data_IF_662370913994
#
_entry.id   IF_662370913994
#
_cell.length_a   1.000
_cell.length_b   1.000
_cell.length_c   1.000
_cell.angle_alpha   90.00
_cell.angle_beta   90.00
_cell.angle_gamma   90.00
#
_symmetry.space_group_name_H-M   'P 1'
#
loop_
_entity.id
_entity.type
_entity.pdbx_description
1 polymer ?
#
# COMPACT_ATOMS: atom_id res chain seq x y z
N UNK A 1 -47.35 -7.11 4.53
CA UNK A 1 -45.57 -7.44 5.19
C UNK A 1 -44.50 -7.76 3.59
N UNK A 2 -45.09 -7.94 2.59
CA UNK A 2 -43.77 -8.08 1.52
C UNK A 2 -43.13 -6.73 1.23
N UNK A 3 -43.51 -5.46 1.03
CA UNK A 3 -43.42 -3.93 0.97
C UNK A 3 -42.06 -3.71 1.49
N UNK A 4 -41.61 -3.99 2.75
CA UNK A 4 -40.41 -3.73 3.69
C UNK A 4 -39.34 -4.47 3.31
N UNK A 5 -39.13 -5.48 2.87
CA UNK A 5 -38.07 -6.35 2.45
C UNK A 5 -37.52 -5.83 1.51
N UNK A 6 -38.40 -5.71 0.01
CA UNK A 6 -37.68 -5.21 -0.99
C UNK A 6 -37.22 -4.08 -1.24
N UNK A 7 -37.86 -2.87 -0.05
CA UNK A 7 -37.45 -1.57 -0.03
C UNK A 7 -35.68 -1.90 0.39
N UNK A 8 -35.55 -3.09 1.84
CA UNK A 8 -34.35 -3.02 2.58
C UNK A 8 -33.20 -3.46 1.76
N UNK A 9 -33.65 -4.58 0.49
CA UNK A 9 -33.35 -5.37 -0.69
C UNK A 9 -32.77 -4.09 -1.29
N UNK A 10 -33.29 -3.03 -1.86
CA UNK A 10 -32.63 -2.67 -3.23
C UNK A 10 -31.79 -1.24 -2.19
N UNK A 11 -31.91 -1.05 -0.96
CA UNK A 11 -31.14 0.04 -0.11
C UNK A 11 -30.01 -0.48 -0.24
N UNK A 12 -29.68 -1.97 0.52
CA UNK A 12 -28.54 -2.57 0.59
C UNK A 12 -27.70 -2.81 -0.87
N UNK A 13 -28.31 -3.05 -1.66
CA UNK A 13 -27.62 -3.34 -3.42
C UNK A 13 -26.83 -1.99 -3.60
N UNK A 14 -27.79 -0.74 -3.10
CA UNK A 14 -26.93 0.11 -3.68
C UNK A 14 -25.90 1.07 -2.84
N UNK A 15 -25.98 0.75 -1.68
CA UNK A 15 -25.25 1.19 -0.29
C UNK A 15 -23.58 0.33 -0.68
N UNK A 16 -23.89 -1.12 -1.63
CA UNK A 16 -23.12 -1.88 -1.84
C UNK A 16 -22.53 -1.85 -3.51
N UNK A 17 -23.13 -1.19 -4.09
CA UNK A 17 -23.06 -0.82 -5.39
C UNK A 17 -21.95 0.38 -4.86
N UNK A 18 -22.43 1.82 -4.12
CA UNK A 18 -21.69 2.92 -3.63
C UNK A 18 -20.52 2.98 -3.24
N UNK A 19 -20.14 1.84 -2.18
CA UNK A 19 -19.40 1.83 -1.81
C UNK A 19 -18.06 0.86 -2.37
N UNK A 20 -18.57 -0.33 -3.84
CA UNK A 20 -17.54 -0.26 -4.85
C UNK A 20 -17.40 0.05 -5.64
N UNK A 21 -17.97 1.29 -5.77
CA UNK A 21 -17.54 2.71 -7.12
C UNK A 21 -16.81 3.53 -6.42
N UNK A 22 -16.61 3.61 -5.00
CA UNK A 22 -15.85 4.42 -3.99
C UNK A 22 -14.47 3.51 -4.19
N UNK A 23 -14.48 2.00 -3.73
CA UNK A 23 -13.17 1.83 -3.49
C UNK A 23 -12.73 1.53 -4.97
N UNK A 24 -13.74 1.37 -5.93
CA UNK A 24 -12.70 1.52 -7.28
C UNK A 24 -12.23 2.80 -7.84
N UNK A 25 -12.91 3.97 -7.42
CA UNK A 25 -12.56 5.24 -7.44
C UNK A 25 -10.98 5.37 -6.88
N UNK A 26 -11.02 5.05 -5.63
CA UNK A 26 -10.17 5.27 -4.48
C UNK A 26 -8.89 4.41 -5.11
N UNK A 27 -8.96 3.35 -5.83
CA UNK A 27 -8.00 2.34 -6.46
C UNK A 27 -7.40 2.89 -7.75
N UNK A 28 -8.23 3.24 -8.47
CA UNK A 28 -7.80 3.99 -9.48
C UNK A 28 -7.22 5.72 -9.38
N UNK A 29 -7.47 6.31 -8.77
CA UNK A 29 -6.51 7.25 -8.46
C UNK A 29 -5.17 6.80 -7.55
N UNK A 30 -5.31 5.46 -6.34
CA UNK A 30 -4.04 5.88 -5.78
C UNK A 30 -3.02 5.03 -7.24
N UNK A 31 -3.69 4.04 -8.02
CA UNK A 31 -2.73 3.22 -8.89
C UNK A 31 -2.15 4.42 -10.33
N UNK A 32 -2.80 5.61 -10.93
CA UNK A 32 -2.93 6.41 -11.72
C UNK A 32 -2.18 7.03 -11.10
N UNK A 33 -2.35 7.88 -9.99
CA UNK A 33 -1.56 8.95 -9.29
C UNK A 33 0.20 8.68 -9.05
N UNK A 34 -0.09 7.04 -8.43
CA UNK A 34 1.36 6.72 -8.43
C UNK A 34 2.22 6.78 -9.61
N UNK A 35 2.02 6.01 -10.45
CA UNK A 35 2.70 6.11 -12.02
C UNK A 35 2.51 7.21 -12.55
N UNK A 36 1.70 8.22 -12.60
CA UNK A 36 1.85 9.61 -13.31
C UNK A 36 3.03 10.22 -12.29
N UNK A 37 3.20 9.56 -11.28
CA UNK A 37 4.34 10.37 -10.56
C UNK A 37 5.86 9.87 -10.91
N UNK A 38 5.79 8.58 -11.69
CA UNK A 38 6.67 8.22 -11.48
C UNK A 38 6.98 8.59 -13.49
N UNK A 39 6.20 8.47 -14.64
CA UNK A 39 6.23 9.04 -15.64
C UNK A 39 6.65 10.97 -15.23
N UNK A 40 5.87 11.70 -14.44
CA UNK A 40 6.38 13.00 -14.06
C UNK A 40 7.98 13.07 -14.10
N UNK A 41 8.26 12.18 -12.78
CA UNK A 41 10.22 12.09 -13.12
C UNK A 41 10.50 11.71 -14.23
N UNK A 42 10.21 10.88 -15.27
CA UNK A 42 10.80 10.99 -16.05
C UNK A 42 11.06 12.07 -17.05
N UNK A 43 10.36 12.60 -17.81
CA UNK A 43 9.76 14.03 -17.82
C UNK A 43 10.27 15.13 -17.63
N UNK A 44 10.62 14.84 -16.42
CA UNK A 44 11.47 16.09 -15.33
C UNK A 44 12.74 15.98 -15.38
N UNK A 45 13.85 14.38 -15.29
CA UNK A 45 14.86 14.14 -15.81
C UNK A 45 15.34 14.41 -17.52
N UNK A 46 14.13 14.80 -18.25
CA UNK A 46 14.80 15.08 -19.82
C UNK A 46 14.88 13.69 -20.48
N UNK A 47 14.33 12.39 -19.54
CA UNK A 47 14.93 11.30 -20.38
C UNK A 47 13.88 10.38 -21.18
N UNK A 48 13.57 10.98 -22.31
CA UNK A 48 12.54 10.74 -23.31
C UNK A 48 13.39 10.50 -24.63
N UNK A 49 14.37 9.47 -24.52
CA UNK A 49 15.00 8.97 -25.95
C UNK A 49 14.68 7.13 -25.89
N UNK A 50 14.49 6.84 -26.97
CA UNK A 50 13.76 5.47 -27.65
C UNK A 50 14.25 4.00 -26.35
N UNK A 51 15.16 4.22 -25.31
CA UNK A 51 15.48 3.41 -24.63
C UNK A 51 14.26 3.56 -23.13
N UNK A 52 14.28 5.08 -22.73
CA UNK A 52 12.99 5.00 -21.81
C UNK A 52 11.30 5.08 -22.44
N UNK A 53 11.45 5.30 -23.63
CA UNK A 53 9.78 4.69 -24.19
C UNK A 53 10.06 3.40 -24.35
N UNK A 54 10.77 2.49 -24.19
CA UNK A 54 10.46 0.99 -24.21
C UNK A 54 10.13 0.76 -22.36
N UNK A 55 11.00 1.26 -21.55
CA UNK A 55 10.53 1.25 -20.57
C UNK A 55 8.94 2.05 -19.87
N UNK A 56 8.76 2.72 -20.50
CA UNK A 56 7.24 2.85 -20.30
C UNK A 56 6.02 2.27 -20.53
N UNK A 57 6.42 1.72 -21.85
CA UNK A 57 5.48 0.93 -22.59
C UNK A 57 4.77 -0.52 -21.68
N UNK A 58 5.73 -1.09 -20.70
CA UNK A 58 5.45 -2.08 -19.90
C UNK A 58 4.48 -1.44 -18.55
N UNK A 59 5.46 -0.27 -18.04
CA UNK A 59 4.83 0.74 -17.34
C UNK A 59 3.30 1.18 -17.20
N UNK A 60 2.99 0.88 -18.58
CA UNK A 60 1.41 1.81 -19.22
C UNK A 60 0.25 0.70 -19.55
N UNK A 61 1.40 -0.87 -19.93
CA UNK A 61 0.09 -1.38 -19.84
C UNK A 61 -0.01 -2.68 -18.41
N UNK A 62 0.54 -2.15 -17.40
CA UNK A 62 0.63 -2.85 -15.98
C UNK A 62 -0.41 -2.15 -15.30
N UNK A 63 -0.51 -0.55 -15.77
CA UNK A 63 -1.43 -0.21 -15.80
C UNK A 63 -2.88 -0.08 -16.35
N UNK A 64 -3.06 -0.52 -17.42
CA UNK A 64 -4.03 -1.50 -18.13
C UNK A 64 -4.72 -2.48 -17.36
N UNK A 65 -3.57 -2.86 -17.17
CA UNK A 65 -3.78 -4.49 -16.95
C UNK A 65 -4.20 -4.55 -15.09
N UNK A 66 -4.02 -3.40 -14.20
CA UNK A 66 -5.10 -2.94 -13.23
C UNK A 66 -5.87 -2.75 -12.87
N UNK A 67 -6.46 -1.80 -14.18
CA UNK A 67 -7.53 -1.63 -14.43
C UNK A 67 -8.50 -2.63 -14.42
N UNK A 68 -8.26 -3.24 -15.17
CA UNK A 68 -8.82 -5.02 -15.81
C UNK A 68 -8.63 -5.95 -15.02
N UNK A 69 -7.61 -6.20 -13.83
CA UNK A 69 -7.71 -7.29 -12.75
C UNK A 69 -8.60 -6.78 -11.53
N UNK A 70 -9.91 -7.15 -11.16
CA UNK A 70 -10.57 -7.16 -10.61
C UNK A 70 -10.20 -7.64 -8.98
N UNK A 71 -8.79 -7.47 -8.73
CA UNK A 71 -8.67 -7.54 -6.92
C UNK A 71 -8.29 -9.39 -6.66
N UNK A 72 -7.85 -9.82 -7.28
CA UNK A 72 -7.61 -11.58 -6.90
C UNK A 72 -6.58 -11.77 -7.54
N UNK A 73 -5.35 -10.65 -7.48
CA UNK A 73 -3.99 -11.21 -7.31
C UNK A 73 -3.46 -11.18 -6.00
N UNK A 74 -2.45 -12.37 -5.69
CA UNK A 74 -2.04 -12.66 -4.43
C UNK A 74 -1.40 -11.48 -3.84
N UNK A 75 -1.15 -11.33 -2.24
CA UNK A 75 -0.60 -10.59 -1.85
C UNK A 75 1.13 -10.50 -2.08
N UNK A 76 1.70 -11.48 -2.63
CA UNK A 76 3.16 -11.60 -2.33
C UNK A 76 3.47 -11.19 -4.17
N UNK A 77 2.33 -11.21 -4.69
CA UNK A 77 2.32 -11.54 -6.69
C UNK A 77 2.35 -9.76 -6.95
N UNK A 78 1.75 -9.14 -5.92
CA UNK A 78 0.89 -7.53 -5.61
C UNK A 78 2.50 -6.66 -4.93
N UNK A 79 3.32 -7.35 -4.06
CA UNK A 79 4.37 -6.69 -3.75
C UNK A 79 5.25 -6.75 -4.53
N UNK A 80 5.65 -8.12 -5.29
CA UNK A 80 6.45 -8.13 -6.65
C UNK A 80 6.11 -7.50 -7.53
N UNK A 81 5.03 -6.47 -7.99
CA UNK A 81 4.73 -5.79 -8.65
C UNK A 81 5.27 -4.17 -8.64
N UNK A 82 4.99 -3.71 -7.17
CA UNK A 82 5.48 -2.67 -6.63
C UNK A 82 7.24 -2.78 -6.43
N UNK A 83 7.61 -3.51 -6.30
CA UNK A 83 9.23 -3.36 -6.39
C UNK A 83 9.37 -3.69 -7.85
N UNK A 84 9.24 -4.38 -8.62
CA UNK A 84 8.77 -3.96 -10.15
C UNK A 84 9.03 -2.97 -10.65
N UNK A 85 7.75 -2.52 -10.86
CA UNK A 85 7.70 -0.63 -10.76
C UNK A 85 8.48 0.51 -10.42
N UNK A 86 9.09 0.03 -8.95
CA UNK A 86 10.23 1.71 -8.55
C UNK A 86 11.07 0.90 -9.20
N UNK A 87 11.86 0.14 -9.39
CA UNK A 87 12.74 -1.00 -10.63
C UNK A 87 13.06 -0.11 -11.75
N UNK A 88 11.84 0.11 -12.19
CA UNK A 88 11.93 0.96 -13.62
C UNK A 88 12.24 2.32 -13.27
N UNK A 89 12.03 2.35 -12.38
CA UNK A 89 12.62 4.17 -12.18
C UNK A 89 14.11 5.01 -11.10
N UNK A 90 14.51 3.08 -11.17
CA UNK A 90 16.09 3.56 -10.58
C UNK A 90 15.96 3.64 -8.90
N UNK A 91 14.67 3.26 -8.17
CA UNK A 91 14.52 3.26 -7.22
C UNK A 91 14.22 1.87 -7.04
N UNK A 92 15.15 0.94 -5.93
CA UNK A 92 15.29 -0.34 -5.34
C UNK A 92 14.78 -0.18 -4.21
N UNK A 93 13.33 -1.53 -4.06
CA UNK A 93 12.74 -1.59 -2.87
C UNK A 93 13.23 -3.14 -2.51
N UNK A 94 13.97 -2.89 -1.40
CA UNK A 94 14.36 -4.18 -0.30
C UNK A 94 13.82 -4.85 0.78
N UNK A 95 13.20 -5.98 0.14
CA UNK A 95 12.05 -6.41 1.15
C UNK A 95 12.87 -7.49 2.00
N UNK A 96 12.61 -7.42 3.52
CA UNK A 96 13.32 -8.42 4.25
C UNK A 96 12.27 -9.20 5.10
N UNK A 97 11.86 -10.50 5.07
CA UNK A 97 10.64 -11.32 5.70
C UNK A 97 9.71 -11.17 4.72
N UNK A 98 8.87 -11.47 4.79
CA UNK A 98 7.25 -11.99 4.09
C UNK A 98 5.99 -11.20 4.81
N UNK A 99 4.87 -10.71 4.21
CA UNK A 99 4.00 -10.21 4.18
C UNK A 99 3.01 -11.28 5.49
N UNK A 100 1.79 -10.54 6.05
CA UNK A 100 0.86 -11.41 6.67
C UNK A 100 0.21 -12.40 6.00
N UNK A 101 -0.50 -13.34 6.76
CA UNK A 101 -1.57 -14.20 6.08
C UNK A 101 -2.59 -13.44 6.14
N UNK A 102 -3.03 -12.49 7.06
CA UNK A 102 -4.10 -11.75 7.25
C UNK A 102 -4.60 -10.83 5.71
N UNK A 103 -4.73 -10.95 4.86
CA UNK A 103 -5.35 -10.51 3.91
C UNK A 103 -5.64 -9.03 3.99
N UNK A 104 -6.10 -8.73 4.90
CA UNK A 104 -6.87 -7.35 5.21
C UNK A 104 -5.24 -6.72 5.75
N UNK A 105 -4.72 -7.05 6.83
CA UNK A 105 -3.32 -6.72 7.25
C UNK A 105 -2.33 -6.90 5.58
N UNK A 106 -2.18 -7.97 4.83
CA UNK A 106 -1.36 -7.78 3.89
C UNK A 106 -1.73 -6.70 2.70
N UNK A 107 -2.80 -6.46 2.52
CA UNK A 107 -3.36 -5.32 1.86
C UNK A 107 -3.03 -4.03 2.55
N UNK A 108 -3.05 -4.17 3.39
CA UNK A 108 -3.12 -2.43 4.29
C UNK A 108 -1.22 -2.46 3.91
N UNK A 109 -0.42 -3.37 4.08
CA UNK A 109 1.01 -3.11 4.39
C UNK A 109 1.45 -2.92 3.07
N UNK A 110 0.81 -3.25 2.07
CA UNK A 110 1.20 -3.06 0.46
C UNK A 110 0.95 -1.86 0.38
N UNK A 111 -0.41 -0.88 0.61
CA UNK A 111 -0.64 0.37 0.33
C UNK A 111 -0.06 1.38 1.36
N UNK A 112 0.50 1.03 2.24
CA UNK A 112 1.87 1.50 3.02
C UNK A 112 3.16 1.78 2.47
N UNK A 113 3.13 0.65 1.75
CA UNK A 113 5.05 0.23 1.31
C UNK A 113 4.45 1.15 0.23
N UNK A 114 3.56 1.16 -0.89
CA UNK A 114 3.27 1.92 -2.49
C UNK A 114 3.38 3.58 -1.91
N UNK A 115 2.78 3.55 -0.93
CA UNK A 115 3.07 5.29 -0.78
C UNK A 115 4.04 5.83 0.46
N UNK A 116 4.91 5.39 0.95
CA UNK A 116 6.27 5.36 1.70
C UNK A 116 7.28 5.32 0.48
N UNK A 117 6.73 4.36 -0.39
CA UNK A 117 8.11 4.36 -1.79
C UNK A 117 7.90 5.76 -2.44
N UNK A 118 6.92 5.70 -3.09
CA UNK A 118 6.49 7.27 -3.64
C UNK A 118 6.60 8.27 -2.99
N UNK A 119 6.11 8.38 -1.68
CA UNK A 119 7.14 9.54 -0.80
C UNK A 119 8.62 9.79 -0.89
N UNK A 120 9.42 9.11 -0.47
CA UNK A 120 10.97 8.62 -0.27
C UNK A 120 11.11 9.15 -1.82
N UNK A 121 10.83 8.59 -2.94
CA UNK A 121 10.90 8.93 -3.86
C UNK A 121 10.71 10.82 -4.56
N UNK A 122 9.78 11.60 -4.19
CA UNK A 122 8.97 12.25 -4.35
C UNK A 122 9.74 13.59 -3.82
N UNK A 123 9.86 12.87 -2.30
CA UNK A 123 10.34 14.22 -1.09
C UNK A 123 11.71 14.23 -0.94
N UNK A 124 12.01 13.06 -0.77
CA UNK A 124 13.76 12.55 -0.12
C UNK A 124 14.66 12.39 -1.10
N UNK A 125 14.25 12.59 -3.20
CA UNK A 125 14.73 12.10 -3.96
C UNK A 125 15.87 10.32 -3.30
N UNK A 126 15.24 9.47 -2.99
CA UNK A 126 15.65 8.29 -2.49
C UNK A 126 16.36 7.62 -3.84
N UNK A 127 16.60 6.95 -3.57
CA UNK A 127 17.49 5.28 -4.78
C UNK A 127 17.58 4.29 -3.92
N UNK A 128 16.89 4.22 -2.79
CA UNK A 128 17.09 2.99 -2.16
C UNK A 128 15.63 2.81 -0.86
N UNK A 129 14.56 2.04 -0.64
CA UNK A 129 13.50 2.26 0.17
C UNK A 129 14.17 0.47 0.59
N UNK A 130 14.16 0.28 2.04
CA UNK A 130 14.47 -0.90 2.55
C UNK A 130 12.77 -1.14 3.59
N UNK A 131 12.54 -2.44 3.26
CA UNK A 131 11.35 -2.69 3.97
C UNK A 131 11.06 -3.97 4.62
N UNK A 132 10.77 -3.91 6.04
CA UNK A 132 11.17 -4.83 6.71
C UNK A 132 9.66 -5.19 7.58
N UNK A 133 9.55 -6.57 7.05
CA UNK A 133 8.56 -7.07 7.79
C UNK A 133 8.54 -8.58 9.00
N UNK A 134 7.95 -8.30 9.35
CA UNK A 134 7.79 -9.35 10.75
C UNK A 134 6.48 -9.55 11.63
N UNK A 135 6.61 -10.78 11.87
CA UNK A 135 5.60 -10.98 13.15
C UNK A 135 6.00 -11.26 14.29
N UNK A 136 5.02 -11.21 15.34
CA UNK A 136 5.56 -11.60 17.06
C UNK A 136 4.72 -11.73 17.71
N UNK A 137 4.82 -12.83 18.26
CA UNK A 137 3.66 -13.52 18.83
C UNK A 137 3.42 -13.25 20.16
N UNK A 138 2.88 -12.90 21.02
CA UNK A 138 3.04 -12.76 22.60
C UNK A 138 1.90 -12.79 23.24
N UNK A 139 1.73 -13.37 24.47
CA UNK A 139 0.59 -13.68 25.54
C UNK A 139 -0.73 -12.74 25.10
N UNK A 140 -0.30 -11.44 24.39
CA UNK A 140 -1.68 -10.35 24.05
C UNK A 140 -1.98 -11.05 23.08
N UNK A 141 -1.54 -11.37 21.95
CA UNK A 141 -1.91 -12.13 20.88
C UNK A 141 -0.64 -11.73 19.66
N UNK A 142 -1.27 -12.29 18.37
CA UNK A 142 -0.02 -12.31 17.07
C UNK A 142 -0.43 -10.75 16.67
N UNK A 143 0.93 -9.95 16.38
CA UNK A 143 1.05 -8.92 16.25
C UNK A 143 2.25 -8.48 14.86
N UNK A 144 1.66 -7.92 13.41
CA UNK A 144 2.61 -7.81 11.98
C UNK A 144 2.96 -6.93 12.15
N UNK A 145 4.37 -6.23 12.13
CA UNK A 145 5.48 -5.21 12.13
C UNK A 145 5.85 -5.42 10.62
N UNK A 146 5.83 -3.86 10.43
CA UNK A 146 6.58 -3.29 9.49
C UNK A 146 7.10 -1.91 9.66
N UNK A 147 8.46 -2.40 8.95
CA UNK A 147 9.18 -0.89 8.91
C UNK A 147 9.89 -0.60 7.66
N UNK A 148 9.61 0.40 7.25
CA UNK A 148 9.92 1.08 5.49
C UNK A 148 10.85 2.68 6.25
N UNK A 149 11.92 2.59 5.39
CA UNK A 149 13.24 3.43 5.59
C UNK A 149 13.80 3.34 4.21
N UNK A 150 14.08 4.78 3.95
CA UNK A 150 15.31 5.40 3.02
C UNK A 150 16.20 5.71 2.93
N UNK A 151 17.46 5.76 2.07
CA UNK A 151 18.35 6.48 1.33
C UNK A 151 18.63 7.67 1.09
N UNK A 152 17.17 8.86 1.04
CA UNK A 152 17.48 9.75 0.72
C UNK A 152 17.34 10.80 1.63
N UNK A 153 17.16 12.29 1.29
CA UNK A 153 17.78 12.92 2.15
C UNK A 153 16.49 13.04 3.71
N UNK A 154 17.57 13.67 4.78
CA UNK A 154 16.68 13.97 5.84
C UNK A 154 15.84 14.84 5.82
N UNK A 155 14.95 14.50 6.75
CA UNK A 155 13.43 15.61 7.24
C UNK A 155 13.86 17.15 7.32
N UNK A 156 13.34 17.71 6.43
CA UNK A 156 13.61 19.10 7.27
C UNK A 156 13.42 19.30 8.71
N UNK A 157 14.08 20.18 9.11
CA UNK A 157 13.86 20.59 10.45
C UNK A 157 12.35 21.40 10.90
N UNK A 158 11.70 21.79 9.89
CA UNK A 158 10.19 22.14 9.90
C UNK A 158 9.57 21.18 9.02
N UNK A 159 9.96 19.90 9.47
CA UNK A 159 9.13 18.88 8.52
C UNK A 159 7.94 19.07 9.02
N UNK A 160 7.08 18.78 8.17
CA UNK A 160 4.98 18.45 8.78
C UNK A 160 4.49 17.59 7.68
N UNK A 161 4.03 16.76 8.23
CA UNK A 161 3.26 15.73 7.69
C UNK A 161 2.49 16.00 6.73
N UNK A 162 2.87 15.77 5.56
CA UNK A 162 1.33 15.92 4.61
C UNK A 162 0.35 14.93 4.63
N UNK A 163 -0.38 14.98 3.23
CA UNK A 163 -1.89 14.05 3.53
C UNK A 163 -1.17 12.43 3.21
N UNK A 164 0.08 12.35 2.77
CA UNK A 164 0.03 11.10 2.99
C UNK A 164 0.01 10.23 4.36
N UNK A 165 1.05 10.39 5.51
CA UNK A 165 1.51 10.65 6.24
C UNK A 165 -0.05 9.64 7.27
N UNK A 166 -1.05 10.81 6.97
CA UNK A 166 -2.25 10.66 8.04
C UNK A 166 -3.06 9.29 7.18
N UNK A 167 -3.31 9.18 6.00
CA UNK A 167 -3.79 8.33 5.16
C UNK A 167 -3.58 6.91 5.56
N UNK A 168 -2.28 6.69 5.65
CA UNK A 168 -1.00 5.79 6.01
C UNK A 168 -1.47 5.11 7.03
N UNK A 169 -1.36 6.78 7.75
CA UNK A 169 -1.97 6.08 9.90
C UNK A 169 -3.49 5.88 10.13
N UNK A 170 -4.42 6.21 9.38
CA UNK A 170 -5.85 5.77 9.05
C UNK A 170 -6.01 4.30 8.79
N UNK A 171 -5.30 4.19 7.72
CA UNK A 171 -5.40 2.37 7.33
C UNK A 171 -4.65 1.47 8.62
N UNK A 172 -3.42 1.96 9.51
CA UNK A 172 -3.58 1.08 9.89
C UNK A 172 -4.52 1.04 11.11
N UNK A 173 -4.84 2.11 11.41
CA UNK A 173 -5.85 2.15 13.06
C UNK A 173 -7.40 1.44 12.00
N UNK A 174 -7.51 1.86 11.53
CA UNK A 174 -8.59 1.03 10.90
C UNK A 174 -8.61 -0.36 11.34
N UNK A 175 -7.67 -0.90 10.85
CA UNK A 175 -6.95 -3.02 11.50
C UNK A 175 -6.90 -2.48 12.87
N UNK A 176 -6.91 -1.35 13.74
CA UNK A 176 -7.07 -1.74 15.16
C UNK A 176 -5.19 -1.17 15.95
N UNK A 177 -4.53 -1.04 14.06
CA UNK A 177 -3.19 -0.35 14.15
C UNK A 177 -2.42 0.85 15.23
N UNK A 178 -1.44 0.91 14.50
CA UNK A 178 -0.74 2.55 14.71
C UNK A 178 0.54 2.42 13.86
N UNK A 179 0.75 3.59 13.10
CA UNK A 179 1.76 3.88 12.86
C UNK A 179 2.84 5.40 12.93
N UNK A 180 3.70 5.05 13.34
CA UNK A 180 4.88 6.13 14.04
C UNK A 180 5.87 6.61 12.72
N UNK A 181 6.02 7.65 13.21
CA UNK A 181 7.19 7.95 12.13
C UNK A 181 8.84 8.89 12.99
N UNK A 182 9.62 8.32 12.28
CA UNK A 182 10.73 8.61 13.31
C UNK A 182 11.66 9.62 11.88
N UNK A 183 11.61 10.92 11.91
CA UNK A 183 12.32 11.84 11.69
C UNK A 183 13.88 11.82 11.36
N UNK A 184 14.86 11.50 12.44
CA UNK A 184 15.78 11.51 12.72
C UNK A 184 16.64 10.35 11.56
N UNK A 185 17.65 10.21 10.88
CA UNK A 185 17.86 9.80 9.94
C UNK A 185 18.30 8.00 10.31
N UNK A 186 18.32 7.07 9.71
CA UNK A 186 17.02 7.13 8.05
C UNK A 186 15.96 7.39 8.52
N UNK A 187 15.24 8.32 7.48
CA UNK A 187 13.80 8.36 8.10
C UNK A 187 12.88 7.07 8.15
N UNK A 188 12.05 6.99 8.98
CA UNK A 188 11.87 5.87 9.21
C UNK A 188 9.98 5.70 9.12
N UNK A 189 9.84 4.83 8.59
CA UNK A 189 8.03 4.35 9.32
C UNK A 189 7.82 3.46 9.71
N UNK A 190 7.35 3.48 11.23
CA UNK A 190 6.80 1.83 11.99
C UNK A 190 5.69 1.50 11.75
N UNK A 191 5.10 0.48 11.54
CA UNK A 191 3.43 0.08 11.59
C UNK A 191 3.24 -0.92 11.92
N UNK A 192 2.37 -1.49 12.92
CA UNK A 192 2.06 -2.39 13.84
C UNK A 192 0.52 -2.57 14.07
N UNK A 193 -0.34 -3.74 13.50
CA UNK A 193 -1.33 -4.23 12.88
C UNK A 193 -1.71 -5.45 13.98
N UNK A 194 -2.37 -5.80 15.04
CA UNK A 194 -2.64 -7.15 15.66
C UNK A 194 -3.07 -7.89 14.18
N UNK A 195 -2.76 -9.16 14.83
CA UNK A 195 -3.59 -10.29 14.10
C UNK A 195 -4.61 -11.06 14.26
N UNK A 196 -5.80 -10.63 14.11
CA UNK A 196 -7.08 -11.60 14.39
C UNK A 196 -6.25 -13.16 14.88
N UNK A 197 -6.62 -13.39 16.06
CA UNK A 197 -6.41 -14.40 16.68
C UNK A 197 -6.94 -15.75 16.33
N UNK A 198 -6.13 -16.42 15.75
CA UNK A 198 -7.02 -18.41 15.05
C UNK A 198 -7.69 -19.39 15.46
N UNK A 199 -8.03 -18.43 16.83
CA UNK A 199 -8.56 -19.19 18.22
C UNK A 199 -10.20 -20.05 17.88
N UNK A 200 -10.84 -19.68 16.75
CA UNK A 200 -12.29 -19.89 17.00
C UNK A 200 -12.51 -21.07 15.98
N UNK A 201 -11.94 -22.00 16.10
CA UNK A 201 -12.43 -22.87 14.70
C UNK A 201 -12.38 -24.63 16.21
N UNK A 202 -12.15 -24.99 16.81
CA UNK A 202 -11.75 -25.94 17.90
C UNK A 202 -12.88 -26.01 18.91
N UNK A 203 -14.44 -25.22 19.04
CA UNK A 203 -14.87 -25.75 20.09
C UNK A 203 -16.94 -25.79 19.16
N UNK A 204 -16.40 -26.88 18.27
CA UNK A 204 -18.21 -27.44 18.06
C UNK A 204 -17.52 -28.84 17.32
N UNK A 205 -17.36 -29.86 18.52
CA UNK A 205 -17.14 -31.35 18.05
C UNK A 205 -17.51 -31.95 19.45
N UNK A 206 -18.38 -31.74 20.37
CA UNK A 206 -18.34 -32.83 21.44
C UNK A 206 -20.19 -32.92 21.78
#
# INVERSE_FOLDING_TARGET
QGYSSAASDVYKRQVADNAAYLRMRARVHDVIGQRLSILHRYLEEGRLDDESLEQIDPLLRSIAADLRSGGDTEPAEQLGDIVHAFGLVSVQIDVEGELPSDARVAAAFLQIIREASTNATKHAQAHQVHVRLRQETSENGAVARMAVSNDGAPAPVSYREGTGIPGMRHVAQNLGGSLEVHTAPPFTLTVSIPLASNATVQRRSS
#
